data_IF_621556258488
#
_entry.id   IF_621556258488
#
_cell.length_a   1.000
_cell.length_b   1.000
_cell.length_c   1.000
_cell.angle_alpha   90.00
_cell.angle_beta   90.00
_cell.angle_gamma   90.00
#
_symmetry.space_group_name_H-M   'P 1'
#
loop_
_entity.id
_entity.type
_entity.pdbx_description
1 polymer ?
#
# COMPACT_ATOMS: atom_id res chain seq x y z
N UNK A 1 -11.87 -12.99 -8.81
CA UNK A 1 -11.06 -13.44 -7.57
C UNK A 1 -11.65 -13.30 -6.50
N UNK A 2 -12.43 -11.93 -6.52
CA UNK A 2 -13.18 -11.37 -5.08
C UNK A 2 -14.27 -12.62 -4.60
N UNK A 3 -14.96 -13.23 -5.45
CA UNK A 3 -15.88 -14.36 -5.25
C UNK A 3 -15.74 -15.56 -5.53
N UNK A 4 -13.85 -15.77 -5.85
CA UNK A 4 -13.62 -17.37 -6.23
C UNK A 4 -13.51 -17.89 -4.31
N UNK A 5 -13.33 -19.34 -4.49
CA UNK A 5 -12.61 -19.95 -3.27
C UNK A 5 -11.60 -19.40 -3.38
N UNK A 6 -11.56 -19.17 -2.11
CA UNK A 6 -9.64 -18.62 -1.24
C UNK A 6 -8.93 -19.70 -1.29
N UNK A 7 -9.04 -21.33 -1.58
CA UNK A 7 -7.59 -22.45 -2.10
C UNK A 7 -7.22 -22.07 -3.96
N UNK A 8 -8.09 -21.97 -4.42
CA UNK A 8 -8.19 -21.53 -5.66
C UNK A 8 -7.66 -20.00 -6.30
N UNK A 9 -7.51 -19.12 -5.09
CA UNK A 9 -7.04 -17.81 -5.65
C UNK A 9 -5.40 -17.88 -5.41
N UNK A 10 -5.50 -18.66 -4.04
CA UNK A 10 -3.92 -19.08 -3.52
C UNK A 10 -3.11 -19.93 -4.22
N UNK A 11 -3.63 -20.63 -4.94
CA UNK A 11 -2.75 -21.79 -6.00
C UNK A 11 -2.64 -21.08 -7.08
N UNK A 12 -3.17 -19.43 -7.62
CA UNK A 12 -2.48 -18.98 -8.56
C UNK A 12 -1.06 -18.56 -8.39
N UNK A 13 -0.68 -18.42 -6.73
CA UNK A 13 0.62 -18.13 -6.02
C UNK A 13 1.44 -19.22 -6.56
N UNK A 14 2.32 -18.87 -7.28
CA UNK A 14 3.57 -20.10 -7.58
C UNK A 14 4.87 -20.14 -7.24
N UNK A 15 5.05 -18.74 -6.73
CA UNK A 15 6.36 -18.46 -6.58
C UNK A 15 6.27 -17.53 -5.24
N UNK A 16 7.25 -17.26 -4.41
CA UNK A 16 7.50 -16.17 -3.57
C UNK A 16 8.85 -16.02 -3.19
N UNK A 17 9.35 -14.61 -2.96
CA UNK A 17 10.73 -14.00 -2.97
C UNK A 17 10.57 -12.98 -2.02
N UNK A 18 10.92 -13.10 -0.91
CA UNK A 18 11.28 -12.38 0.28
C UNK A 18 10.52 -12.41 1.51
N UNK A 19 10.08 -13.42 1.88
CA UNK A 19 8.85 -14.07 2.66
C UNK A 19 10.02 -13.99 4.14
N UNK A 20 11.03 -14.33 4.18
CA UNK A 20 12.01 -14.23 5.56
C UNK A 20 12.05 -12.96 5.77
N UNK A 21 11.53 -11.69 5.15
CA UNK A 21 12.27 -10.27 5.48
C UNK A 21 10.73 -10.48 6.11
N UNK A 22 9.51 -10.78 5.95
CA UNK A 22 8.43 -10.60 7.23
C UNK A 22 8.60 -11.53 8.29
N UNK A 23 9.38 -12.67 8.63
CA UNK A 23 9.94 -13.33 9.51
C UNK A 23 10.63 -12.91 10.52
N UNK A 24 11.66 -12.06 10.29
CA UNK A 24 12.83 -11.16 10.81
C UNK A 24 11.52 -9.76 11.21
N UNK A 25 10.67 -9.12 10.30
CA UNK A 25 10.19 -8.44 10.72
C UNK A 25 9.16 -8.36 12.67
N UNK A 26 8.68 -10.04 12.06
CA UNK A 26 7.56 -10.21 12.74
C UNK A 26 7.87 -11.05 14.08
N UNK A 27 9.39 -11.12 14.04
CA UNK A 27 9.96 -12.00 15.15
C UNK A 27 10.11 -10.88 16.68
N UNK A 28 9.45 -9.70 16.71
CA UNK A 28 9.46 -8.90 18.04
C UNK A 28 7.77 -8.38 18.19
N UNK A 29 7.88 -7.77 19.15
CA UNK A 29 6.48 -7.61 19.47
C UNK A 29 6.11 -5.95 18.45
N UNK A 30 6.62 -5.65 17.83
CA UNK A 30 6.29 -4.59 16.62
C UNK A 30 5.45 -5.30 15.56
N UNK A 31 4.73 -4.83 15.36
CA UNK A 31 3.61 -4.83 14.05
C UNK A 31 4.42 -4.57 12.97
N UNK A 32 3.83 -4.89 11.47
CA UNK A 32 4.56 -4.60 10.49
C UNK A 32 3.50 -3.96 9.40
N UNK A 33 4.03 -3.19 8.90
CA UNK A 33 3.14 -1.89 7.85
C UNK A 33 3.53 -3.10 6.57
N UNK A 34 2.50 -3.00 5.81
CA UNK A 34 2.91 -4.20 4.45
C UNK A 34 2.48 -2.76 2.94
N UNK A 35 3.60 -1.94 2.84
CA UNK A 35 2.64 -1.36 1.85
C UNK A 35 2.71 -2.22 0.69
N UNK A 36 1.51 -1.66 -0.11
CA UNK A 36 1.23 -2.60 -1.65
C UNK A 36 1.04 -1.39 -2.21
N UNK A 37 2.18 -0.76 -2.83
CA UNK A 37 1.66 0.00 -4.54
C UNK A 37 0.63 -0.17 -5.01
N UNK A 38 -0.27 0.27 -6.43
CA UNK A 38 -0.73 -0.52 -7.17
C UNK A 38 -0.28 -1.23 -8.32
N UNK A 39 0.73 -2.29 -8.14
CA UNK A 39 1.56 -2.75 -8.56
C UNK A 39 1.03 -3.98 -8.96
N UNK A 40 0.92 -4.89 -10.35
CA UNK A 40 0.72 -6.47 -10.40
C UNK A 40 -0.86 -6.69 -9.58
N UNK A 41 -0.66 -7.56 -9.09
CA UNK A 41 -2.04 -8.05 -8.39
C UNK A 41 -2.30 -7.83 -7.19
N UNK A 42 -2.22 -6.42 -6.65
CA UNK A 42 -2.36 -6.23 -5.22
C UNK A 42 -3.30 -6.71 -3.98
N UNK A 43 -4.64 -7.06 -5.07
CA UNK A 43 -5.69 -8.30 -4.21
C UNK A 43 -5.21 -9.32 -3.90
N UNK A 44 -4.76 -9.83 -4.81
CA UNK A 44 -4.06 -11.26 -4.57
C UNK A 44 -2.94 -10.85 -3.50
N UNK A 45 -2.29 -10.55 -3.47
CA UNK A 45 -0.93 -10.14 -2.29
C UNK A 45 -1.98 -9.93 -1.13
N UNK A 46 -2.86 -8.79 -1.15
CA UNK A 46 -3.82 -8.80 0.30
C UNK A 46 -4.73 -9.63 0.57
N UNK A 47 -4.89 -10.78 -0.11
CA UNK A 47 -5.50 -12.09 0.42
C UNK A 47 -4.29 -13.23 0.55
N UNK A 48 -3.28 -13.06 0.07
CA UNK A 48 -2.09 -14.13 0.49
C UNK A 48 -2.13 -13.68 1.97
N UNK A 49 -1.66 -12.44 2.29
CA UNK A 49 -1.28 -12.12 3.63
C UNK A 49 -2.41 -11.63 4.59
N UNK A 50 -3.76 -11.61 4.57
CA UNK A 50 -4.82 -11.21 5.00
C UNK A 50 -5.23 -13.74 5.85
N UNK A 51 -4.69 -14.17 4.83
CA UNK A 51 -4.64 -15.72 5.17
C UNK A 51 -3.68 -16.13 6.26
N UNK A 52 -2.49 -15.56 6.48
CA UNK A 52 -2.06 -16.15 6.91
C UNK A 52 -1.54 -14.56 8.67
N UNK A 53 -2.26 -14.19 8.35
CA UNK A 53 -1.40 -12.81 9.43
C UNK A 53 -3.41 -12.07 9.87
N UNK A 54 -3.43 -11.74 11.08
CA UNK A 54 -4.32 -10.46 11.82
C UNK A 54 -4.10 -9.21 11.05
N UNK A 55 -4.56 -8.82 9.99
CA UNK A 55 -4.73 -7.81 9.55
C UNK A 55 -5.62 -7.05 9.27
N UNK A 56 -5.26 -5.89 8.99
CA UNK A 56 -6.71 -4.28 8.37
C UNK A 56 -5.30 -3.98 7.12
N UNK A 57 -6.46 -4.00 6.39
CA UNK A 57 -6.39 -2.75 5.43
C UNK A 57 -7.32 -1.48 5.33
N UNK A 58 -6.37 -0.67 4.72
CA UNK A 58 -6.90 0.73 4.87
C UNK A 58 -7.49 0.81 3.53
N UNK A 59 -8.56 1.52 3.65
CA UNK A 59 -9.10 1.68 2.12
C UNK A 59 -10.24 3.38 1.99
N UNK A 60 -10.56 3.83 0.88
CA UNK A 60 -11.41 4.84 0.82
C UNK A 60 -12.37 4.40 0.41
N UNK A 61 -13.70 5.22 0.89
CA UNK A 61 -14.98 4.23 0.30
C UNK A 61 -15.37 4.50 -0.77
N UNK A 62 -15.66 3.85 -1.85
CA UNK A 62 -16.36 4.24 -2.96
C UNK A 62 -17.28 4.93 -3.18
N UNK A 63 -17.40 5.86 -4.32
CA UNK A 63 -18.67 6.76 -4.75
C UNK A 63 -19.55 6.08 -4.86
N UNK A 64 -20.03 4.94 -4.91
CA UNK A 64 -21.25 3.48 -4.73
C UNK A 64 -21.26 3.35 -3.44
N UNK A 65 -21.88 3.93 -2.55
CA UNK A 65 -22.15 3.50 -1.64
C UNK A 65 -22.10 1.74 -0.96
N UNK A 66 -23.51 1.76 -1.59
CA UNK A 66 -23.77 0.10 -1.98
C UNK A 66 -22.92 -1.27 -2.54
N UNK A 67 -21.90 -0.34 -2.88
CA UNK A 67 -20.65 -0.94 -3.49
C UNK A 67 -19.61 -1.13 -2.42
N UNK A 68 -19.83 -0.17 -1.31
CA UNK A 68 -19.08 -0.85 0.15
C UNK A 68 -18.77 -1.63 0.88
N UNK A 69 -20.21 -2.06 1.07
CA UNK A 69 -20.99 -2.87 1.97
C UNK A 69 -20.52 -4.45 1.35
N UNK A 70 -20.46 -4.58 -0.05
CA UNK A 70 -19.78 -5.59 -1.08
C UNK A 70 -18.56 -5.98 -0.92
N UNK A 71 -17.67 -4.63 -1.36
CA UNK A 71 -16.20 -5.07 -1.27
C UNK A 71 -15.85 -4.95 0.49
N UNK A 72 -16.19 -4.36 1.64
CA UNK A 72 -15.97 -4.82 2.66
C UNK A 72 -16.44 -6.22 2.95
N UNK A 73 -17.76 -6.97 3.11
CA UNK A 73 -17.49 -8.36 2.58
C UNK A 73 -16.91 -9.00 1.79
N UNK A 74 -16.43 -9.25 0.73
CA UNK A 74 -15.61 -9.90 -0.63
C UNK A 74 -13.96 -9.95 0.12
N UNK A 75 -13.37 -8.41 0.75
CA UNK A 75 -11.87 -8.35 0.80
C UNK A 75 -12.07 -8.26 2.40
N UNK A 76 -13.18 -8.75 3.17
CA UNK A 76 -12.85 -9.49 4.67
C UNK A 76 -13.15 -10.64 5.01
N UNK A 77 -13.47 -11.42 3.86
CA UNK A 77 -13.93 -13.01 4.04
C UNK A 77 -12.87 -13.85 4.71
N UNK A 78 -11.40 -13.60 4.56
CA UNK A 78 -10.71 -14.52 5.51
C UNK A 78 -10.37 -13.50 6.75
N UNK A 79 -11.33 -12.62 7.69
CA UNK A 79 -11.37 -11.88 8.91
C UNK A 79 -10.33 -10.61 9.13
N UNK A 80 -10.03 -10.43 7.69
CA UNK A 80 -9.33 -9.07 7.28
C UNK A 80 -10.04 -7.85 7.61
N UNK A 81 -9.65 -6.83 8.78
CA UNK A 81 -10.57 -5.78 8.76
C UNK A 81 -10.39 -4.87 7.96
N UNK A 82 -11.17 -4.31 7.43
CA UNK A 82 -11.24 -2.93 6.25
C UNK A 82 -11.49 -1.57 7.10
N UNK A 83 -10.95 -0.67 7.00
CA UNK A 83 -10.70 0.56 8.22
C UNK A 83 -10.74 1.60 6.72
N UNK A 84 -11.74 2.69 7.32
CA UNK A 84 -11.78 3.95 6.82
C UNK A 84 -10.26 5.01 6.85
N UNK A 85 -10.06 5.76 6.43
CA UNK A 85 -9.04 7.04 6.93
C UNK A 85 -9.27 7.89 7.26
N UNK A 86 -10.53 7.61 8.40
CA UNK A 86 -11.14 8.79 9.24
C UNK A 86 -10.25 8.39 10.66
N UNK A 87 -10.84 8.91 11.42
CA UNK A 87 -9.75 9.52 13.46
C UNK A 87 -10.25 7.68 13.63
N UNK A 88 -11.52 6.93 13.69
CA UNK A 88 -11.94 5.66 14.08
C UNK A 88 -10.67 4.87 13.67
N UNK A 89 -11.06 4.31 12.09
CA UNK A 89 -10.10 3.70 11.30
C UNK A 89 -8.88 3.78 11.78
N UNK A 90 -7.74 4.86 11.53
CA UNK A 90 -7.07 5.28 12.00
C UNK A 90 -6.15 4.38 13.56
N UNK A 91 -7.35 4.84 14.56
CA UNK A 91 -7.03 4.26 15.48
C UNK A 91 -6.21 2.98 15.75
N UNK A 92 -7.75 2.14 15.22
CA UNK A 92 -7.22 0.34 14.79
C UNK A 92 -6.48 0.09 14.09
N UNK A 93 -5.96 1.05 13.19
CA UNK A 93 -5.05 0.28 12.46
C UNK A 93 -3.68 0.30 13.53
N UNK A 94 -3.76 1.62 14.02
CA UNK A 94 -2.54 1.87 15.35
C UNK A 94 -2.73 0.83 16.39
N UNK A 95 -3.75 0.04 17.09
CA UNK A 95 -3.85 -0.95 17.92
C UNK A 95 -3.85 -2.27 17.12
N UNK A 96 -3.93 -2.62 16.11
CA UNK A 96 -3.47 -3.68 14.97
C UNK A 96 -1.82 -3.95 14.94
N UNK A 97 -1.33 -2.64 15.07
CA UNK A 97 0.28 -2.74 14.75
C UNK A 97 0.66 -2.94 16.23
N UNK A 98 0.20 -2.46 17.16
CA UNK A 98 0.55 -2.57 18.50
C UNK A 98 0.46 -3.93 18.85
N UNK A 99 -0.54 -4.45 18.29
CA UNK A 99 -0.80 -6.02 19.01
C UNK A 99 -0.33 -7.01 18.53
N UNK A 100 0.69 -6.81 17.61
CA UNK A 100 2.08 -7.18 16.34
C UNK A 100 1.20 -8.04 15.29
N UNK A 101 0.37 -6.44 15.00
CA UNK A 101 -0.35 -7.84 13.72
C UNK A 101 0.28 -6.80 12.19
N UNK A 102 -1.04 -6.86 11.32
CA UNK A 102 -0.25 -6.11 10.19
C UNK A 102 -1.24 -5.18 9.81
N UNK A 103 -0.80 -4.04 9.10
CA UNK A 103 -1.48 -2.97 8.11
C UNK A 103 -1.16 -3.28 6.85
N UNK A 104 -2.86 -2.96 5.93
CA UNK A 104 -2.23 -3.48 4.39
C UNK A 104 -2.68 -1.69 4.38
N UNK A 105 -1.46 -1.16 3.39
CA UNK A 105 -1.82 0.29 2.91
C UNK A 105 -1.39 0.46 1.73
N UNK A 106 -2.03 1.34 0.56
CA UNK A 106 -1.89 1.29 -0.50
C UNK A 106 -1.37 2.90 -0.75
N UNK A 107 0.10 3.39 -0.73
CA UNK A 107 0.43 4.65 -0.73
C UNK A 107 0.85 5.72 -1.37
N UNK A 108 0.42 4.80 -2.58
CA UNK A 108 0.90 5.47 -3.86
C UNK A 108 -0.21 6.42 -4.77
N UNK A 109 -1.22 6.57 -4.40
CA UNK A 109 -2.29 7.39 -4.18
C UNK A 109 -2.35 8.84 -3.84
N UNK A 110 -2.65 9.94 -4.58
CA UNK A 110 -3.12 11.11 -3.96
C UNK A 110 -3.84 10.97 -2.96
N UNK A 111 -3.91 11.78 -1.68
CA UNK A 111 -4.61 11.57 -0.65
C UNK A 111 -5.74 13.32 -0.90
N UNK A 112 -7.10 12.37 -0.29
CA UNK A 112 -7.86 13.46 -0.72
C UNK A 112 -8.41 14.41 0.74
N UNK A 113 -7.78 14.48 1.80
CA UNK A 113 -7.54 14.40 3.31
C UNK A 113 -6.15 15.72 3.62
N UNK A 114 -6.30 16.34 4.77
CA UNK A 114 -5.47 16.81 5.30
C UNK A 114 -4.34 15.90 5.83
N UNK A 115 -3.08 16.32 5.64
CA UNK A 115 -1.96 15.46 5.60
C UNK A 115 -1.49 14.79 4.52
N UNK A 116 -0.26 15.51 4.54
CA UNK A 116 0.62 15.26 2.83
C UNK A 116 1.24 16.10 2.49
N UNK A 117 2.82 15.84 2.13
CA UNK A 117 4.03 16.76 1.58
C UNK A 117 4.11 16.51 0.08
N UNK A 118 4.54 17.52 -0.40
CA UNK A 118 5.20 17.29 -2.01
C UNK A 118 6.70 16.47 -1.32
N UNK A 119 6.62 15.36 -2.58
CA UNK A 119 7.93 14.91 -2.59
C UNK A 119 7.93 14.25 -4.17
N UNK A 120 8.98 14.23 -4.42
CA UNK A 120 9.85 13.70 -5.92
C UNK A 120 9.30 12.13 -6.11
N UNK A 121 8.50 11.80 -6.92
CA UNK A 121 7.78 10.78 -7.45
C UNK A 121 8.26 10.90 -9.00
N UNK A 122 9.37 9.87 -9.56
CA UNK A 122 10.08 9.91 -10.94
C UNK A 122 10.68 10.98 -11.13
N UNK A 123 10.81 11.71 -10.46
CA UNK A 123 11.63 13.07 -10.53
C UNK A 123 10.98 14.21 -10.43
N UNK A 124 9.48 14.18 -10.65
CA UNK A 124 8.11 15.38 -10.07
C UNK A 124 7.67 15.25 -9.09
N UNK A 125 7.71 16.21 -8.24
CA UNK A 125 7.00 16.85 -7.08
C UNK A 125 5.51 16.30 -7.18
N UNK A 126 5.16 15.31 -6.28
CA UNK A 126 3.90 15.21 -6.06
C UNK A 126 3.33 14.90 -5.13
N UNK A 127 1.87 14.95 -4.95
CA UNK A 127 1.26 14.74 -3.29
C UNK A 127 1.30 13.61 -2.77
N UNK A 128 1.91 13.76 -1.52
CA UNK A 128 2.07 11.81 -0.96
C UNK A 128 1.91 11.98 0.41
N UNK A 129 1.11 10.72 0.68
CA UNK A 129 0.26 10.74 2.34
C UNK A 129 1.54 10.65 2.96
N UNK A 130 1.12 11.52 4.58
CA UNK A 130 2.36 11.01 5.40
C UNK A 130 1.67 10.36 6.57
N UNK A 131 0.65 9.46 5.96
CA UNK A 131 0.12 8.71 7.29
C UNK A 131 0.86 7.48 7.36
N UNK A 132 1.81 7.05 6.93
CA UNK A 132 2.72 5.55 6.75
C UNK A 132 3.43 6.39 8.02
N UNK A 133 4.57 7.13 7.69
CA UNK A 133 5.45 7.75 9.00
C UNK A 133 4.53 8.28 9.87
N UNK A 134 3.75 8.76 10.10
CA UNK A 134 2.70 9.21 11.50
C UNK A 134 2.64 7.58 12.15
N UNK A 135 2.40 6.96 11.44
CA UNK A 135 1.95 5.55 11.76
C UNK A 135 3.17 4.21 12.28
N UNK A 136 4.33 4.31 11.29
CA UNK A 136 5.59 4.22 12.10
C UNK A 136 6.22 4.63 13.59
N UNK A 137 5.95 6.01 13.71
CA UNK A 137 5.94 7.43 14.82
C UNK A 137 5.13 6.75 15.93
N UNK A 138 4.30 6.45 16.10
CA UNK A 138 3.19 5.87 16.85
C UNK A 138 3.31 4.91 17.53
N UNK A 139 3.35 3.79 16.37
CA UNK A 139 3.52 2.76 16.90
C UNK A 139 5.11 1.45 17.02
N UNK A 140 6.04 2.24 16.75
CA UNK A 140 7.44 1.88 16.32
C UNK A 140 7.33 0.23 15.18
N UNK A 141 6.29 0.35 14.61
CA UNK A 141 6.31 -0.39 13.68
C UNK A 141 6.50 -1.11 12.57
N UNK A 142 7.49 -2.22 12.12
CA UNK A 142 8.72 -1.89 10.61
C UNK A 142 7.49 -2.27 9.40
N UNK A 143 8.29 -1.28 8.36
CA UNK A 143 7.76 -1.45 7.33
C UNK A 143 8.51 -2.35 6.06
N UNK A 144 7.72 -3.00 5.08
CA UNK A 144 7.80 -3.64 3.92
C UNK A 144 7.03 -3.26 3.02
N UNK A 145 7.54 -3.44 1.97
CA UNK A 145 6.82 -3.38 0.60
C UNK A 145 6.53 -4.43 -0.01
N UNK A 146 5.62 -4.71 -0.70
CA UNK A 146 5.15 -5.54 -1.48
C UNK A 146 4.16 -5.44 -2.44
N UNK A 147 3.93 -6.85 -3.80
CA UNK A 147 3.25 -6.95 -4.46
C UNK A 147 2.93 -8.36 -5.02
N UNK A 148 2.30 -8.54 -5.86
CA UNK A 148 1.96 -10.30 -6.50
C UNK A 148 2.11 -9.73 -7.98
N UNK A 149 3.24 -9.71 -8.62
CA UNK A 149 3.95 -9.96 -9.81
C UNK A 149 3.17 -10.76 -10.73
N UNK A 150 3.03 -10.88 -12.09
CA UNK A 150 2.00 -11.73 -12.79
C UNK A 150 3.83 -12.20 -13.29
N UNK A 151 3.46 -13.81 -13.62
CA UNK A 151 4.39 -14.80 -14.01
C UNK A 151 4.55 -14.57 -15.35
N UNK A 152 5.63 -14.05 -15.90
CA UNK A 152 5.47 -13.82 -18.14
C UNK A 152 4.78 -14.69 -18.65
N UNK A 153 5.23 -16.17 -18.42
CA UNK A 153 4.34 -17.00 -19.00
C UNK A 153 2.60 -17.06 -18.66
N UNK A 154 2.22 -16.64 -17.70
CA UNK A 154 0.89 -16.33 -17.80
C UNK A 154 0.18 -17.36 -16.51
N UNK A 155 1.44 -18.30 -16.27
CA UNK A 155 1.10 -19.65 -15.29
C UNK A 155 0.57 -19.41 -13.97
N UNK A 156 0.55 -18.37 -13.37
CA UNK A 156 0.11 -17.66 -11.97
C UNK A 156 1.13 -16.38 -11.73
N UNK A 157 1.06 -16.23 -10.11
CA UNK A 157 2.20 -15.04 -10.01
C UNK A 157 2.75 -15.29 -8.90
N UNK A 158 3.88 -14.20 -8.70
CA UNK A 158 4.85 -14.30 -7.45
C UNK A 158 4.61 -13.63 -6.84
N UNK A 159 4.83 -14.04 -5.64
CA UNK A 159 4.48 -13.09 -4.37
C UNK A 159 5.94 -12.38 -3.64
N UNK A 160 6.20 -10.89 -4.12
CA UNK A 160 7.42 -10.50 -3.57
C UNK A 160 7.65 -9.42 -2.60
N UNK A 161 8.41 -9.20 -2.06
CA UNK A 161 8.68 -8.58 -0.71
C UNK A 161 10.22 -8.17 -0.38
N UNK A 162 10.13 -6.70 -0.21
CA UNK A 162 11.61 -5.96 -0.29
C UNK A 162 11.65 -5.04 1.49
N UNK A 163 12.52 -4.50 1.54
CA UNK A 163 12.89 -3.71 2.33
C UNK A 163 12.53 -2.22 1.91
N UNK A 164 11.94 -1.64 2.60
CA UNK A 164 11.72 -0.32 2.36
C UNK A 164 12.74 1.08 2.15
N UNK A 165 13.68 0.63 2.71
CA UNK A 165 15.12 1.37 2.91
C UNK A 165 14.62 2.41 4.27
N UNK A 166 15.98 3.15 4.40
CA UNK A 166 15.53 3.77 5.70
C UNK A 166 14.65 5.35 5.66
N UNK A 167 14.43 5.58 6.27
CA UNK A 167 13.66 7.02 6.21
C UNK A 167 12.51 7.62 5.89
N UNK A 168 11.50 6.11 6.05
CA UNK A 168 9.88 6.00 6.33
C UNK A 168 9.68 6.56 7.56
N UNK A 169 10.40 6.89 8.56
CA UNK A 169 9.76 7.04 10.21
C UNK A 169 10.36 8.48 10.19
N UNK A 170 11.08 9.11 9.08
CA UNK A 170 11.01 10.38 9.44
C UNK A 170 10.26 11.92 10.14
N UNK A 171 10.49 12.67 10.87
CA UNK A 171 9.21 13.36 11.33
C UNK A 171 9.41 14.62 10.50
N UNK A 172 10.59 14.96 9.72
CA UNK A 172 9.89 15.80 8.63
C UNK A 172 9.15 14.94 7.40
N UNK A 173 8.20 15.23 7.07
CA UNK A 173 6.91 14.90 6.34
C UNK A 173 7.74 14.66 4.50
N UNK A 174 8.54 15.64 4.52
CA UNK A 174 9.20 16.12 3.01
C UNK A 174 9.77 14.59 2.68
N UNK A 175 10.78 14.41 3.80
CA UNK A 175 12.03 13.42 3.80
C UNK A 175 11.27 12.21 3.92
N UNK A 176 10.34 11.82 4.91
CA UNK A 176 9.89 10.45 4.74
C UNK A 176 8.91 9.83 3.67
N UNK A 177 8.39 11.09 3.05
CA UNK A 177 7.30 11.07 1.78
C UNK A 177 8.44 10.38 0.47
N UNK A 178 9.44 11.22 0.44
CA UNK A 178 10.89 11.03 -0.38
C UNK A 178 10.84 9.65 -0.19
N UNK A 179 11.55 8.80 0.97
CA UNK A 179 11.64 8.12 1.05
C UNK A 179 10.94 6.89 1.05
N UNK A 180 9.46 7.50 0.87
CA UNK A 180 8.35 6.71 0.64
C UNK A 180 8.19 6.29 -0.62
N UNK A 181 8.03 7.16 -1.51
CA UNK A 181 8.33 7.41 -3.38
C UNK A 181 9.41 6.93 -3.98
N UNK A 182 10.71 7.00 -3.05
CA UNK A 182 11.56 6.05 -3.83
C UNK A 182 11.56 4.72 -3.67
N UNK A 183 11.00 4.20 -2.29
CA UNK A 183 10.93 2.71 -2.12
C UNK A 183 9.91 2.27 -3.22
N UNK A 184 8.82 3.12 -3.68
CA UNK A 184 7.68 2.52 -4.87
C UNK A 184 8.48 2.24 -6.29
N UNK A 185 9.47 3.51 -6.29
CA UNK A 185 10.23 3.63 -7.64
C UNK A 185 10.95 2.27 -7.45
N UNK A 186 11.29 2.01 -6.82
CA UNK A 186 12.21 1.40 -6.68
C UNK A 186 11.08 -0.21 -7.40
N UNK A 187 10.66 -0.81 -6.67
CA UNK A 187 9.03 -2.00 -6.93
C UNK A 187 9.02 -1.77 -8.41
N UNK A 188 8.39 -0.85 -8.59
CA UNK A 188 7.67 0.03 -10.01
C UNK A 188 9.21 -0.48 -11.63
N UNK A 189 10.29 0.15 -11.02
CA UNK A 189 11.18 -0.39 -11.66
C UNK A 189 11.29 -1.37 -12.14
N UNK A 190 11.04 -2.49 -11.22
CA UNK A 190 11.16 -3.91 -11.17
C UNK A 190 9.97 -5.09 -12.47
N UNK A 191 8.99 -4.16 -12.54
CA UNK A 191 7.63 -4.70 -13.27
C UNK A 191 7.15 -3.55 -14.18
N UNK A 192 7.48 -2.36 -14.98
CA UNK A 192 6.85 -1.30 -14.61
C UNK A 192 5.75 -1.53 -15.91
N UNK A 193 5.57 -2.59 -16.68
CA UNK A 193 4.80 -2.77 -17.24
C UNK A 193 3.25 -3.26 -16.52
N UNK A 194 3.45 -3.95 -15.19
CA UNK A 194 2.49 -4.19 -14.19
C UNK A 194 2.23 -3.07 -13.04
N UNK A 195 2.57 -1.90 -13.63
CA UNK A 195 1.84 -0.73 -12.66
C UNK A 195 0.97 -0.29 -13.39
N UNK A 196 -0.49 0.53 -12.20
CA UNK A 196 -1.43 1.10 -12.52
C UNK A 196 -1.30 2.31 -13.13
N UNK A 197 -0.40 2.47 -14.34
CA UNK A 197 -0.46 4.09 -14.89
C UNK A 197 -1.58 4.89 -15.33
N UNK A 198 -2.90 4.22 -15.09
CA UNK A 198 -4.37 4.71 -15.47
C UNK A 198 -4.70 5.87 -14.40
N UNK A 199 -3.83 5.51 -13.02
CA UNK A 199 -4.04 6.97 -12.19
C UNK A 199 -3.35 7.49 -12.45
N UNK A 200 -3.50 9.06 -12.65
CA UNK A 200 -2.89 10.00 -12.91
C UNK A 200 -2.29 11.04 -11.70
N UNK A 201 -1.08 10.48 -11.66
CA UNK A 201 -0.37 10.26 -10.30
C UNK A 201 0.10 11.33 -9.87
N UNK A 202 0.45 12.26 -11.05
CA UNK A 202 1.27 13.37 -11.29
C UNK A 202 0.53 15.02 -11.51
N UNK A 203 -1.08 14.51 -11.17
CA UNK A 203 -2.07 15.52 -11.47
C UNK A 203 -1.80 16.66 -10.23
N UNK A 204 -1.62 16.05 -9.06
CA UNK A 204 -1.48 16.93 -7.58
C UNK A 204 -0.32 17.08 -7.34
N UNK A 205 0.24 18.46 -7.73
CA UNK A 205 1.57 19.29 -7.59
C UNK A 205 1.80 20.54 -6.84
N UNK A 206 2.93 20.85 -6.67
CA UNK A 206 3.20 22.18 -5.48
C UNK A 206 1.99 23.26 -6.30
N UNK A 207 1.63 24.12 -5.44
CA UNK A 207 0.74 25.36 -6.21
C UNK A 207 1.48 26.07 -7.24
N UNK A 208 1.10 26.32 -8.27
CA UNK A 208 1.87 27.06 -9.02
C UNK A 208 2.44 26.35 -10.16
N UNK A 209 2.52 24.71 -9.85
CA UNK A 209 2.83 23.86 -11.50
C UNK A 209 2.06 23.32 -12.51
N UNK A 210 2.79 23.02 -13.31
CA UNK A 210 1.48 22.66 -14.71
C UNK A 210 1.34 21.30 -14.13
N UNK A 211 -0.12 21.01 -14.38
CA UNK A 211 -0.78 19.64 -14.64
C UNK A 211 -0.12 18.48 -15.54
N UNK A 212 0.31 18.38 -15.45
CA UNK A 212 0.83 17.28 -16.97
C UNK A 212 -0.17 16.10 -17.58
N UNK A 213 -1.40 16.51 -17.19
CA UNK A 213 -2.51 15.94 -17.65
C UNK A 213 -3.62 16.97 -18.72
N UNK A 214 -3.14 18.20 -18.11
CA UNK A 214 -3.87 18.94 -18.60
C UNK A 214 -2.91 20.56 -18.37
N UNK A 215 -2.28 20.60 -19.69
CA UNK A 215 -1.45 21.83 -19.47
C UNK A 215 -1.60 23.42 -19.47
N UNK A 216 -3.24 23.48 -19.71
CA UNK A 216 -3.69 24.57 -19.32
C UNK A 216 -4.02 25.11 -18.17
N UNK A 217 -3.78 23.90 -17.09
CA UNK A 217 -4.56 24.04 -16.11
C UNK A 217 -3.23 24.36 -14.90
N UNK A 218 -3.00 25.20 -14.06
CA UNK A 218 -2.29 25.04 -12.72
C UNK A 218 -2.43 24.72 -11.76
N UNK A 219 -1.62 23.54 -11.21
CA UNK A 219 -2.19 23.19 -9.41
C UNK A 219 -2.50 24.28 -8.59
#
# INVERSE_FOLDING_TARGET
MWEWPVEKCLRLIRETEGLELIDKAMAGDRGLILLAPHLGNWELAGLFFSSRYKMAALYSPPNMPEFEDYMIKVRGRLGSELVRGDRRGLARLASILREGGVAGILPDQSPRGKGNAFAPFFGMEVKTMTLVSKLIQRTGANVLITYAERLPDASGFRIVVRETGSGLGDRDPVAATTAMNHAIEQCVQEIPEQYQWEYKRMRHRPPGEINPYNPDRVC
#
